data_IF_274680146337
#
_entry.id   IF_274680146337
#
_cell.length_a   1.000
_cell.length_b   1.000
_cell.length_c   1.000
_cell.angle_alpha   90.00
_cell.angle_beta   90.00
_cell.angle_gamma   90.00
#
_symmetry.space_group_name_H-M   'P 1'
#
loop_
_entity.id
_entity.type
_entity.pdbx_description
1 polymer ?
#
# COMPACT_ATOMS: atom_id res chain seq x y z
N UNK A 1 -19.73 -44.50 33.27
CA UNK A 1 -19.38 -44.05 34.23
C UNK A 1 -18.15 -45.00 34.66
N UNK A 2 -17.19 -44.91 33.77
CA UNK A 2 -15.53 -45.76 33.95
C UNK A 2 -14.81 -45.22 34.79
N UNK A 3 -14.14 -45.84 35.91
CA UNK A 3 -14.01 -46.00 37.19
C UNK A 3 -12.74 -45.56 36.62
N UNK A 4 -12.26 -44.09 37.03
CA UNK A 4 -11.08 -43.50 36.85
C UNK A 4 -10.22 -43.66 38.56
N UNK A 5 -9.29 -45.04 38.60
CA UNK A 5 -8.59 -45.18 39.22
C UNK A 5 -7.50 -44.22 40.13
N UNK A 6 -8.25 -43.80 41.04
CA UNK A 6 -7.03 -42.86 41.99
C UNK A 6 -5.81 -43.16 41.54
N UNK A 7 -4.75 -42.45 40.56
CA UNK A 7 -3.64 -42.60 40.74
C UNK A 7 -2.94 -41.94 41.56
N UNK A 8 -2.49 -42.19 42.93
CA UNK A 8 -1.73 -41.82 44.26
C UNK A 8 -0.37 -41.22 43.57
N UNK A 9 0.03 -41.78 42.42
CA UNK A 9 1.58 -41.62 42.02
C UNK A 9 1.91 -41.08 40.55
N UNK A 10 2.28 -40.47 40.24
CA UNK A 10 2.41 -39.64 39.11
C UNK A 10 4.11 -39.54 38.53
N UNK A 11 4.12 -40.34 37.80
CA UNK A 11 5.66 -40.23 37.33
C UNK A 11 5.67 -39.08 36.43
N UNK A 12 6.50 -37.87 36.55
CA UNK A 12 7.04 -37.03 36.05
C UNK A 12 7.88 -37.13 34.60
N UNK A 13 8.29 -37.45 33.93
CA UNK A 13 8.91 -37.24 33.32
C UNK A 13 10.31 -36.02 32.57
N UNK A 14 11.03 -36.33 32.06
CA UNK A 14 11.55 -35.42 32.31
C UNK A 14 11.22 -34.67 30.52
N UNK A 15 11.55 -32.91 30.87
CA UNK A 15 10.48 -31.97 30.26
C UNK A 15 8.87 -32.07 30.21
N UNK A 16 8.46 -32.54 31.39
CA UNK A 16 7.34 -32.84 31.58
C UNK A 16 6.71 -31.99 32.84
N UNK A 17 5.07 -31.22 33.07
CA UNK A 17 5.11 -30.64 34.13
C UNK A 17 3.33 -31.16 34.61
N UNK A 18 2.96 -30.98 35.97
CA UNK A 18 1.41 -31.07 35.94
C UNK A 18 1.32 -29.56 36.68
N UNK A 19 -0.34 -29.43 36.67
CA UNK A 19 -0.66 -28.82 38.06
C UNK A 19 -1.04 -29.46 39.35
N UNK A 20 -0.93 -28.93 40.01
CA UNK A 20 -1.48 -30.00 41.71
C UNK A 20 -1.96 -28.71 42.33
N UNK A 21 -3.49 -28.83 42.87
CA UNK A 21 -4.11 -27.95 43.51
C UNK A 21 -4.08 -28.94 45.39
N UNK A 22 -3.40 -27.77 46.03
CA UNK A 22 -3.93 -27.75 47.28
C UNK A 22 -5.14 -27.72 47.74
N UNK A 23 -6.10 -28.46 48.24
CA UNK A 23 -7.67 -28.15 48.45
C UNK A 23 -7.86 -27.58 50.13
N UNK A 24 -6.19 -27.48 50.94
CA UNK A 24 -6.22 -26.48 52.18
C UNK A 24 -6.02 -25.31 52.25
N UNK A 25 -5.10 -24.74 51.18
CA UNK A 25 -5.15 -23.34 50.78
C UNK A 25 -5.36 -23.12 49.29
N UNK A 26 -5.83 -23.76 48.45
CA UNK A 26 -6.78 -23.42 47.33
C UNK A 26 -5.74 -22.76 46.52
N UNK A 27 -4.27 -23.49 46.64
CA UNK A 27 -3.25 -22.95 45.60
C UNK A 27 -2.90 -24.01 45.09
N UNK A 28 -3.28 -23.51 43.49
CA UNK A 28 -2.46 -24.07 42.56
C UNK A 28 -1.16 -23.90 41.99
N UNK A 29 -0.44 -25.07 42.19
CA UNK A 29 1.30 -25.21 41.78
C UNK A 29 1.54 -25.93 41.32
N UNK A 30 2.50 -25.35 40.08
CA UNK A 30 3.25 -26.36 39.14
C UNK A 30 4.72 -27.28 40.02
N UNK A 31 4.10 -28.54 38.95
CA UNK A 31 5.16 -29.42 39.62
C UNK A 31 6.06 -30.18 38.11
N UNK A 32 7.18 -29.47 38.39
CA UNK A 32 8.02 -29.81 36.94
C UNK A 32 8.60 -31.25 37.14
N UNK A 33 9.10 -32.01 36.45
CA UNK A 33 9.96 -33.63 36.09
C UNK A 33 11.12 -33.36 35.74
N UNK A 34 12.12 -34.18 36.12
CA UNK A 34 12.12 -35.98 36.59
C UNK A 34 11.82 -36.05 37.72
N UNK A 35 10.88 -36.14 37.82
CA UNK A 35 10.30 -36.62 39.09
C UNK A 35 8.98 -38.12 39.72
N UNK A 36 9.24 -38.27 40.69
CA UNK A 36 7.57 -39.81 40.84
C UNK A 36 7.26 -38.47 42.27
N UNK A 37 5.87 -38.04 41.45
CA UNK A 37 5.14 -37.22 42.67
C UNK A 37 4.24 -37.86 43.33
N UNK A 38 3.55 -38.14 44.61
CA UNK A 38 3.05 -38.81 45.40
C UNK A 38 2.02 -37.77 46.08
N UNK A 39 0.93 -38.12 45.97
CA UNK A 39 -0.27 -37.02 45.90
C UNK A 39 -0.53 -37.15 47.01
N UNK A 40 -0.89 -36.18 47.62
CA UNK A 40 -1.35 -36.37 49.09
C UNK A 40 -2.65 -36.34 48.81
N UNK A 41 -3.60 -36.47 50.30
CA UNK A 41 -4.72 -36.40 50.79
C UNK A 41 -5.74 -35.25 50.29
N UNK A 42 -5.03 -34.08 50.58
CA UNK A 42 -5.44 -32.85 50.28
C UNK A 42 -4.82 -32.77 48.67
N UNK A 43 -4.71 -33.06 48.49
CA UNK A 43 -4.03 -32.40 46.90
C UNK A 43 -4.48 -33.16 45.69
N UNK A 44 -5.06 -32.33 44.81
CA UNK A 44 -5.53 -32.65 43.69
C UNK A 44 -4.57 -31.83 42.01
N UNK A 45 -4.58 -33.01 41.20
CA UNK A 45 -3.84 -33.13 40.01
C UNK A 45 -4.88 -32.87 39.03
N UNK A 46 -4.92 -30.89 38.57
CA UNK A 46 -5.49 -30.54 37.62
C UNK A 46 -4.79 -30.78 36.18
N UNK A 47 -3.90 -30.87 35.48
CA UNK A 47 -3.28 -30.79 34.84
C UNK A 47 -2.11 -31.83 34.60
N UNK A 48 -2.13 -33.05 33.29
CA UNK A 48 -0.97 -33.62 33.04
C UNK A 48 -0.73 -35.23 33.43
N UNK A 49 -0.17 -35.56 33.25
CA UNK A 49 1.65 -35.29 32.91
C UNK A 49 1.52 -34.60 31.47
N UNK A 50 1.85 -33.05 31.03
CA UNK A 50 1.81 -32.53 30.00
C UNK A 50 3.51 -32.23 29.85
N UNK A 51 3.46 -32.30 28.11
CA UNK A 51 4.80 -31.76 27.82
C UNK A 51 4.99 -29.98 27.71
N UNK A 52 6.38 -29.77 28.39
CA UNK A 52 7.11 -28.53 28.22
C UNK A 52 7.18 -28.24 26.48
N UNK A 53 6.61 -27.08 26.43
CA UNK A 53 7.02 -26.51 25.05
C UNK A 53 8.19 -25.74 24.68
N UNK A 54 8.83 -26.86 23.72
CA UNK A 54 10.13 -26.24 22.96
C UNK A 54 9.99 -25.21 21.54
N UNK A 55 10.00 -24.74 21.75
CA UNK A 55 10.23 -23.47 20.57
C UNK A 55 11.41 -23.57 19.83
N UNK A 56 11.54 -24.28 18.96
CA UNK A 56 12.78 -24.64 17.71
C UNK A 56 13.43 -23.07 17.38
N UNK A 57 14.52 -22.73 16.78
CA UNK A 57 14.93 -21.77 16.57
C UNK A 57 14.12 -21.25 15.27
N UNK A 58 13.90 -19.83 14.84
CA UNK A 58 13.02 -18.87 14.31
C UNK A 58 11.75 -19.41 14.48
N UNK A 59 11.09 -19.77 15.96
CA UNK A 59 9.86 -19.70 16.21
C UNK A 59 9.74 -19.20 17.36
N UNK A 60 8.15 -18.72 17.31
CA UNK A 60 7.73 -17.98 18.45
C UNK A 60 6.40 -18.89 18.80
N UNK A 61 6.06 -18.68 20.09
CA UNK A 61 4.80 -18.82 20.69
C UNK A 61 3.87 -17.58 21.30
N UNK A 62 2.70 -17.35 21.81
CA UNK A 62 1.82 -16.31 22.16
C UNK A 62 1.46 -17.13 23.65
N UNK A 63 1.79 -16.29 24.59
CA UNK A 63 1.55 -16.68 25.73
C UNK A 63 0.17 -15.80 26.30
N UNK A 64 -0.88 -16.02 26.89
CA UNK A 64 -1.61 -15.44 27.12
C UNK A 64 -1.82 -15.18 29.18
N UNK A 65 -1.87 -14.20 29.66
CA UNK A 65 -1.78 -14.06 31.14
C UNK A 65 -0.76 -14.50 31.91
N UNK A 66 0.53 -14.32 30.97
CA UNK A 66 1.84 -14.67 31.79
C UNK A 66 2.10 -14.32 32.62
N UNK A 67 3.02 -15.21 33.44
CA UNK A 67 3.49 -15.07 35.03
C UNK A 67 4.40 -13.63 34.94
N UNK A 68 3.93 -13.11 36.43
CA UNK A 68 5.08 -11.97 36.47
C UNK A 68 6.82 -12.33 37.24
N UNK A 69 7.34 -11.92 36.72
CA UNK A 69 9.20 -12.23 37.52
C UNK A 69 9.62 -10.74 37.69
N UNK A 70 10.35 -11.28 38.29
CA UNK A 70 11.53 -10.35 39.08
C UNK A 70 12.53 -9.71 38.05
N UNK A 71 13.28 -9.19 38.50
CA UNK A 71 14.75 -8.64 37.92
C UNK A 71 15.53 -9.31 37.17
N UNK A 72 15.57 -11.01 38.31
CA UNK A 72 16.44 -11.93 37.98
C UNK A 72 15.62 -12.93 36.88
N UNK A 73 14.49 -12.59 36.57
CA UNK A 73 13.22 -13.86 35.66
C UNK A 73 12.77 -15.08 36.59
N UNK A 74 13.05 -14.69 37.69
CA UNK A 74 12.43 -15.88 38.64
C UNK A 74 10.96 -15.13 39.19
N UNK A 75 9.67 -15.79 38.67
CA UNK A 75 8.10 -16.13 39.43
C UNK A 75 8.09 -15.74 40.56
N UNK A 76 6.97 -14.51 40.56
CA UNK A 76 6.83 -13.91 41.90
C UNK A 76 5.33 -14.56 42.21
N UNK A 77 5.38 -15.04 43.64
CA UNK A 77 4.29 -15.53 44.18
C UNK A 77 3.79 -14.30 44.87
N UNK A 78 2.26 -14.44 45.45
CA UNK A 78 1.65 -13.74 45.62
C UNK A 78 1.57 -14.42 47.52
N UNK A 79 0.84 -13.78 48.34
CA UNK A 79 0.88 -13.83 49.73
C UNK A 79 0.54 -15.12 50.17
N UNK A 80 -0.39 -16.05 49.34
CA UNK A 80 -0.83 -17.36 49.35
C UNK A 80 0.32 -18.46 48.67
N UNK A 81 1.06 -18.04 48.09
CA UNK A 81 1.94 -18.99 46.84
C UNK A 81 1.44 -19.09 45.78
N UNK A 82 0.36 -18.56 44.94
CA UNK A 82 0.43 -18.95 43.96
C UNK A 82 0.90 -17.94 42.99
N UNK A 83 0.80 -18.35 41.57
CA UNK A 83 1.63 -17.50 40.30
C UNK A 83 1.00 -16.04 40.29
N UNK A 84 1.77 -15.04 40.40
CA UNK A 84 1.29 -14.09 40.07
C UNK A 84 1.09 -14.02 38.75
N UNK A 85 -0.39 -13.74 37.85
CA UNK A 85 -0.04 -13.64 36.61
C UNK A 85 -0.25 -12.08 36.22
N UNK A 86 -0.07 -11.71 35.03
CA UNK A 86 -0.26 -10.44 34.42
C UNK A 86 -1.51 -10.96 33.49
N UNK A 87 -2.96 -10.61 34.32
CA UNK A 87 -4.49 -11.00 33.84
C UNK A 87 -4.58 -10.19 32.36
N UNK A 88 -4.66 -10.99 31.39
CA UNK A 88 -5.05 -10.15 29.88
C UNK A 88 -4.22 -9.43 29.26
N UNK A 89 -2.82 -9.51 29.92
CA UNK A 89 -1.47 -9.79 29.20
C UNK A 89 -0.32 -10.33 28.36
N UNK A 90 -0.14 -10.24 27.35
CA UNK A 90 0.66 -11.08 26.11
C UNK A 90 1.91 -10.76 26.57
N UNK A 91 2.66 -11.99 26.10
CA UNK A 91 3.66 -12.96 26.20
C UNK A 91 4.37 -13.71 25.26
N UNK A 92 5.26 -13.00 24.20
CA UNK A 92 5.65 -13.33 23.04
C UNK A 92 7.35 -14.16 23.08
N UNK A 93 7.08 -15.57 22.87
CA UNK A 93 8.03 -16.35 23.50
C UNK A 93 8.94 -16.58 22.07
N UNK A 94 10.36 -16.42 22.28
CA UNK A 94 10.94 -17.13 21.03
C UNK A 94 12.04 -18.26 21.40
N UNK A 95 12.58 -18.95 20.61
CA UNK A 95 13.72 -19.75 21.24
C UNK A 95 13.94 -19.62 22.41
N UNK A 96 14.28 -20.52 23.04
CA UNK A 96 14.83 -20.60 24.68
C UNK A 96 14.72 -22.12 25.21
N UNK A 97 15.52 -22.17 26.24
CA UNK A 97 14.80 -23.74 26.64
C UNK A 97 13.02 -24.14 26.74
N UNK A 98 13.29 -25.55 27.31
CA UNK A 98 12.13 -26.14 27.03
C UNK A 98 11.71 -25.33 28.36
N UNK A 99 10.33 -25.05 28.20
CA UNK A 99 9.50 -24.42 29.64
C UNK A 99 8.02 -25.12 29.94
N UNK A 100 7.42 -25.20 30.89
CA UNK A 100 5.96 -25.14 31.15
C UNK A 100 5.32 -23.73 31.27
N UNK A 101 4.45 -24.05 31.39
CA UNK A 101 3.27 -23.30 31.34
C UNK A 101 2.99 -23.24 33.20
N UNK A 102 2.67 -22.28 33.67
CA UNK A 102 2.04 -22.08 34.96
C UNK A 102 0.74 -22.10 35.56
N UNK A 103 0.00 -22.25 35.90
CA UNK A 103 -1.06 -22.30 36.51
C UNK A 103 -1.90 -20.84 36.06
N UNK A 104 -2.86 -20.50 35.14
CA UNK A 104 -3.69 -19.87 34.69
C UNK A 104 -2.63 -18.95 33.43
N UNK A 105 -1.38 -19.15 33.13
CA UNK A 105 -0.68 -19.33 31.65
C UNK A 105 -1.63 -20.27 30.54
N UNK A 106 -2.02 -19.33 29.30
CA UNK A 106 -2.70 -19.98 28.25
C UNK A 106 -1.49 -19.46 26.84
N UNK A 107 -1.29 -21.06 26.04
CA UNK A 107 -0.57 -21.28 25.29
C UNK A 107 -2.02 -20.37 23.65
N UNK A 108 -2.30 -18.87 23.94
CA UNK A 108 -3.01 -18.50 22.85
C UNK A 108 -2.67 -18.66 21.50
N UNK A 109 -1.49 -18.50 20.90
CA UNK A 109 -0.81 -18.79 19.58
C UNK A 109 -0.12 -20.42 19.94
N UNK A 110 -0.13 -21.34 19.52
CA UNK A 110 0.69 -22.78 19.22
C UNK A 110 2.25 -21.86 18.77
N UNK A 111 3.24 -23.22 18.65
CA UNK A 111 4.53 -22.73 18.27
C UNK A 111 4.22 -22.33 16.54
N UNK A 112 5.09 -20.85 15.95
CA UNK A 112 4.88 -20.35 14.71
C UNK A 112 5.68 -20.39 14.04
N UNK A 113 6.04 -20.39 12.65
CA UNK A 113 7.60 -19.96 12.31
C UNK A 113 7.69 -18.31 12.15
N UNK A 114 8.68 -17.70 12.67
CA UNK A 114 8.65 -16.35 12.36
C UNK A 114 8.20 -15.87 10.63
N UNK A 115 7.90 -14.21 10.67
CA UNK A 115 8.05 -14.48 9.17
C UNK A 115 9.27 -13.59 8.40
N UNK A 116 9.30 -14.42 7.57
CA UNK A 116 10.40 -13.90 6.48
C UNK A 116 10.17 -12.87 5.49
N UNK A 117 10.83 -11.67 5.74
CA UNK A 117 9.75 -10.64 4.61
C UNK A 117 10.90 -10.92 3.54
N UNK A 118 10.73 -10.96 2.20
CA UNK A 118 11.71 -11.09 0.71
C UNK A 118 12.19 -9.33 0.35
N UNK A 119 13.32 -9.71 0.11
CA UNK A 119 13.70 -7.88 -0.90
C UNK A 119 12.32 -7.90 -1.70
N UNK A 120 12.04 -6.04 -1.43
CA UNK A 120 10.98 -5.38 -2.40
C UNK A 120 9.14 -5.48 -1.84
N UNK A 121 9.65 -6.02 -0.61
CA UNK A 121 8.51 -6.25 0.29
C UNK A 121 8.63 -5.35 2.15
N UNK A 122 7.28 -5.39 2.32
CA UNK A 122 7.26 -4.97 3.58
C UNK A 122 6.16 -5.32 4.20
N UNK A 123 6.01 -5.39 5.25
CA UNK A 123 5.03 -5.75 6.46
C UNK A 123 4.53 -4.51 6.84
N UNK A 124 3.44 -3.99 6.80
CA UNK A 124 2.69 -3.05 6.77
C UNK A 124 2.29 -3.35 8.60
N UNK A 125 2.75 -2.72 9.93
CA UNK A 125 2.75 -2.60 10.85
C UNK A 125 1.32 -1.37 11.60
N UNK A 126 0.72 -1.90 12.29
CA UNK A 126 0.48 -0.86 13.34
C UNK A 126 0.50 -0.90 15.13
N UNK A 127 0.74 0.29 15.63
CA UNK A 127 0.81 0.09 16.78
C UNK A 127 -0.76 -0.13 17.43
N UNK A 128 -0.80 -0.64 18.36
CA UNK A 128 -1.81 -1.01 19.15
C UNK A 128 -1.92 -0.35 20.50
N UNK A 129 -0.94 -0.27 21.02
CA UNK A 129 -0.83 1.05 22.19
C UNK A 129 0.64 1.71 22.10
N UNK A 130 0.77 2.54 23.18
CA UNK A 130 1.90 3.92 23.04
C UNK A 130 3.29 2.81 23.45
N UNK A 131 3.96 2.64 22.76
CA UNK A 131 5.52 2.10 23.35
C UNK A 131 6.70 2.53 22.17
N UNK A 132 7.86 2.40 23.03
CA UNK A 132 9.24 3.05 22.59
C UNK A 132 9.60 2.11 22.01
N UNK A 133 10.64 2.39 20.29
CA UNK A 133 11.01 1.40 19.53
C UNK A 133 12.40 1.15 19.82
N UNK A 134 13.01 0.10 19.24
CA UNK A 134 14.52 -0.05 19.59
C UNK A 134 15.62 1.35 19.56
N UNK A 135 14.83 1.92 18.59
CA UNK A 135 15.69 3.57 18.19
C UNK A 135 15.29 4.58 19.47
N UNK A 136 14.30 3.97 20.02
CA UNK A 136 14.04 5.44 21.11
C UNK A 136 13.25 6.46 21.06
N UNK A 137 12.48 6.01 19.68
CA UNK A 137 11.77 6.26 19.11
C UNK A 137 10.12 6.23 19.72
N UNK A 138 9.73 7.31 19.99
CA UNK A 138 8.40 7.51 20.38
C UNK A 138 6.97 6.79 19.64
N UNK A 139 6.52 5.71 19.62
CA UNK A 139 5.38 5.28 18.91
C UNK A 139 4.00 5.55 19.30
N UNK A 140 2.91 6.46 18.66
CA UNK A 140 1.76 6.07 19.30
C UNK A 140 0.71 5.20 18.51
N UNK A 141 -0.50 4.71 19.95
CA UNK A 141 -1.02 4.12 19.38
C UNK A 141 -1.96 4.51 18.01
N UNK A 142 -2.07 3.81 17.22
CA UNK A 142 -2.82 3.56 15.72
C UNK A 142 -1.68 4.29 14.97
N UNK A 143 -0.56 4.38 14.79
CA UNK A 143 0.75 4.81 14.45
C UNK A 143 0.55 3.62 12.94
N UNK A 144 0.77 3.96 11.77
CA UNK A 144 1.21 3.12 10.58
C UNK A 144 2.76 3.20 10.52
N UNK A 145 3.71 2.23 10.20
CA UNK A 145 4.66 1.69 10.01
C UNK A 145 5.44 0.23 8.82
N UNK A 146 6.45 0.50 8.63
CA UNK A 146 6.64 -0.48 8.12
C UNK A 146 8.00 -0.95 8.38
N UNK A 147 7.57 -2.38 8.03
CA UNK A 147 9.14 -3.56 8.47
C UNK A 147 9.55 -3.92 6.65
N UNK A 148 10.41 -3.39 6.67
CA UNK A 148 11.13 -3.51 5.46
C UNK A 148 11.88 -4.95 5.22
N UNK A 149 11.92 -5.73 3.92
CA UNK A 149 12.69 -6.89 3.87
C UNK A 149 14.00 -6.37 2.84
N UNK A 150 14.89 -7.11 2.96
CA UNK A 150 15.09 -8.57 3.36
C UNK A 150 15.09 -8.62 4.99
N UNK A 151 14.18 -9.29 5.60
CA UNK A 151 14.41 -9.39 6.70
C UNK A 151 13.81 -10.18 7.84
N UNK A 152 13.86 -10.85 8.87
CA UNK A 152 12.88 -11.75 9.87
C UNK A 152 11.94 -10.93 10.79
N UNK A 153 11.13 -10.43 10.95
CA UNK A 153 9.63 -10.10 11.86
C UNK A 153 10.00 -10.77 12.81
N UNK A 154 10.06 -10.03 13.83
CA UNK A 154 9.93 -10.20 15.96
C UNK A 154 8.92 -10.20 15.74
N UNK A 155 7.76 -10.46 15.88
CA UNK A 155 6.35 -9.87 16.75
C UNK A 155 6.50 -9.38 18.16
N UNK A 156 5.97 -8.22 18.27
CA UNK A 156 5.83 -7.20 19.33
C UNK A 156 4.08 -7.36 20.05
N UNK A 157 4.42 -7.19 20.98
CA UNK A 157 2.75 -7.48 21.75
C UNK A 157 2.16 -6.18 21.49
N UNK A 158 2.78 -4.94 21.43
CA UNK A 158 2.51 -3.70 20.96
C UNK A 158 2.09 -3.47 19.93
N UNK A 159 1.84 -4.01 18.61
CA UNK A 159 2.13 -4.16 17.25
C UNK A 159 1.35 -5.19 16.50
N UNK A 160 0.58 -4.83 15.74
CA UNK A 160 -0.24 -5.37 14.78
C UNK A 160 0.64 -5.50 13.42
N UNK A 161 -0.03 -6.82 13.02
CA UNK A 161 0.63 -6.73 11.55
C UNK A 161 -0.67 -6.66 10.61
N UNK A 162 -0.94 -5.61 9.78
CA UNK A 162 -2.16 -5.39 9.07
C UNK A 162 -1.93 -6.38 7.62
N UNK A 163 -1.00 -6.16 7.08
CA UNK A 163 -0.66 -6.47 5.56
C UNK A 163 0.62 -6.94 5.19
N UNK A 164 1.17 -7.20 4.08
CA UNK A 164 2.21 -7.68 3.59
C UNK A 164 2.08 -6.82 2.08
N UNK A 165 2.82 -5.81 1.81
CA UNK A 165 3.27 -5.02 0.71
C UNK A 165 4.40 -5.28 -0.40
N UNK A 166 3.99 -5.42 -1.55
CA UNK A 166 5.07 -5.71 -2.49
C UNK A 166 5.35 -4.51 -3.64
N UNK A 167 6.12 -4.41 -3.60
CA UNK A 167 7.03 -3.28 -4.31
C UNK A 167 6.22 -3.52 -5.67
N UNK A 168 5.56 -2.04 -6.36
CA UNK A 168 5.40 -1.81 -8.14
C UNK A 168 6.25 -2.06 -8.75
N UNK A 169 6.45 -2.75 -9.64
CA UNK A 169 7.68 -2.49 -10.80
C UNK A 169 7.25 -1.70 -12.14
N UNK A 170 8.08 -0.42 -12.15
CA UNK A 170 7.77 0.64 -12.54
C UNK A 170 8.83 0.10 -13.70
N UNK A 171 8.33 0.32 -15.68
CA UNK A 171 9.15 -0.27 -16.21
C UNK A 171 9.43 1.18 -16.97
N UNK A 172 10.06 1.42 -18.33
CA UNK A 172 10.62 2.59 -18.61
C UNK A 172 8.88 3.59 -19.51
N UNK A 173 8.57 4.41 -19.15
CA UNK A 173 7.63 5.37 -19.80
C UNK A 173 5.94 4.63 -19.10
N UNK A 174 6.28 4.28 -17.39
CA UNK A 174 5.22 4.03 -16.62
C UNK A 174 5.48 4.66 -15.15
N UNK A 175 4.47 5.05 -14.86
CA UNK A 175 4.29 5.57 -13.12
C UNK A 175 3.22 4.98 -12.47
N UNK A 176 3.46 5.63 -10.92
CA UNK A 176 2.70 4.48 -9.70
C UNK A 176 1.56 6.02 -9.74
N UNK A 177 0.53 5.60 -10.11
CA UNK A 177 -0.44 6.86 -9.37
C UNK A 177 -0.49 6.53 -7.52
N UNK A 178 -0.23 7.32 -7.05
CA UNK A 178 -0.28 7.43 -5.38
C UNK A 178 -1.43 8.44 -4.78
N UNK A 179 -1.72 7.51 -3.41
CA UNK A 179 -2.64 8.85 -2.95
C UNK A 179 -2.12 8.48 -1.57
N UNK A 180 -1.79 9.82 -0.84
CA UNK A 180 -2.28 10.08 0.79
C UNK A 180 -3.46 9.74 1.61
N UNK A 181 -3.13 8.39 2.52
CA UNK A 181 -4.08 8.23 3.32
C UNK A 181 -4.18 9.10 4.48
N UNK A 182 -3.61 9.65 4.93
CA UNK A 182 -3.03 10.86 5.62
C UNK A 182 -1.73 11.91 5.39
N UNK A 183 -1.98 12.83 6.04
CA UNK A 183 -0.68 13.56 6.11
C UNK A 183 0.56 13.17 6.23
N UNK A 184 1.59 13.49 5.10
CA UNK A 184 2.63 12.26 5.05
C UNK A 184 3.59 13.64 4.46
N UNK A 185 5.46 13.41 4.62
CA UNK A 185 5.87 13.35 3.62
C UNK A 185 6.46 12.72 2.52
N UNK A 186 6.47 13.09 1.16
CA UNK A 186 6.26 11.37 0.23
C UNK A 186 7.82 11.56 -0.06
N UNK A 187 8.41 10.40 -0.73
CA UNK A 187 9.81 10.41 -1.12
C UNK A 187 10.96 11.49 -1.63
N UNK A 188 9.85 12.15 -2.11
CA UNK A 188 10.65 13.31 -2.72
C UNK A 188 10.82 14.67 -1.80
N UNK A 189 10.35 14.55 -0.48
CA UNK A 189 10.45 15.41 0.51
C UNK A 189 9.10 16.28 0.32
N UNK A 190 8.06 16.27 -0.39
CA UNK A 190 6.88 16.82 -0.78
C UNK A 190 5.90 16.75 0.52
N UNK A 191 5.21 17.46 1.18
CA UNK A 191 4.30 17.59 1.94
C UNK A 191 2.99 16.76 1.46
N UNK A 192 2.23 15.75 1.12
CA UNK A 192 1.16 15.62 1.20
C UNK A 192 -0.10 15.72 2.08
N UNK A 193 -1.27 16.30 1.66
CA UNK A 193 -2.47 16.34 1.78
C UNK A 193 -3.55 15.09 2.01
N UNK A 194 -4.20 14.80 3.09
CA UNK A 194 -4.76 13.79 2.85
C UNK A 194 -5.93 13.72 1.94
N UNK A 195 -5.90 12.59 0.86
CA UNK A 195 -6.79 12.13 -0.03
C UNK A 195 -5.71 12.80 -1.79
N UNK A 196 -4.30 13.63 -1.52
CA UNK A 196 -3.58 13.97 -2.34
C UNK A 196 -3.78 13.35 -3.04
N UNK A 197 -3.37 13.19 -4.48
CA UNK A 197 -3.09 12.19 -5.23
C UNK A 197 -1.80 12.77 -6.57
N UNK A 198 -0.61 11.78 -6.06
CA UNK A 198 0.58 12.49 -7.48
C UNK A 198 1.32 10.92 -7.84
N UNK A 199 1.76 11.50 -8.89
CA UNK A 199 2.75 10.32 -9.73
C UNK A 199 4.19 10.06 -9.62
N UNK A 200 4.34 9.00 -8.71
CA UNK A 200 5.80 8.29 -9.02
C UNK A 200 6.93 8.02 -10.47
N UNK A 201 7.28 8.26 -10.99
CA UNK A 201 7.77 8.70 -12.12
C UNK A 201 9.44 6.93 -12.00
N UNK A 202 9.83 7.17 -10.83
CA UNK A 202 10.80 6.35 -11.04
C UNK A 202 10.78 4.99 -11.58
N UNK A 203 11.82 4.42 -12.72
CA UNK A 203 11.58 3.63 -13.22
C UNK A 203 12.46 2.31 -12.37
N UNK A 204 11.91 0.79 -12.02
CA UNK A 204 12.33 0.08 -11.11
C UNK A 204 11.46 -0.44 -10.29
N UNK A 205 11.54 -0.65 -9.12
CA UNK A 205 10.87 -1.05 -7.90
C UNK A 205 10.38 -0.03 -6.74
N UNK A 206 9.12 0.30 -7.18
CA UNK A 206 8.87 1.48 -5.83
C UNK A 206 7.66 0.72 -4.94
N UNK A 207 8.77 0.32 -3.79
CA UNK A 207 7.74 -0.08 -2.74
C UNK A 207 7.00 1.06 -2.23
N UNK A 208 5.54 1.22 -1.55
CA UNK A 208 4.93 2.24 -1.20
C UNK A 208 5.27 2.38 0.05
N UNK A 209 5.45 3.71 0.92
CA UNK A 209 5.28 4.11 2.09
C UNK A 209 4.14 3.88 2.95
N UNK A 210 4.09 3.82 4.02
CA UNK A 210 3.19 3.35 5.04
C UNK A 210 1.84 3.95 4.95
N UNK A 211 1.44 5.38 4.57
CA UNK A 211 0.48 6.16 4.10
C UNK A 211 0.18 5.97 3.08
N UNK A 212 1.11 5.75 1.77
CA UNK A 212 1.05 5.74 1.18
C UNK A 212 -0.41 4.17 -0.12
N UNK A 213 -0.86 4.91 -0.67
CA UNK A 213 -1.76 3.92 -1.41
C UNK A 213 -1.94 4.41 -2.63
N UNK A 214 -1.13 3.29 -3.45
CA UNK A 214 -1.18 2.16 -4.97
C UNK A 214 -2.24 2.61 -5.26
N UNK A 215 -3.07 3.44 -5.82
CA UNK A 215 -4.00 3.85 -6.90
C UNK A 215 -3.96 2.77 -8.45
N UNK A 216 -3.11 3.48 -8.72
CA UNK A 216 -2.83 2.35 -10.23
C UNK A 216 -1.36 2.52 -11.01
N UNK A 217 -1.58 1.98 -11.74
CA UNK A 217 -0.23 1.98 -12.93
C UNK A 217 -0.77 2.96 -14.20
N UNK A 218 0.11 3.84 -14.53
CA UNK A 218 -0.20 4.95 -15.70
C UNK A 218 0.79 5.09 -16.81
N UNK A 219 0.32 4.52 -17.48
CA UNK A 219 1.38 4.21 -18.75
C UNK A 219 1.39 5.47 -20.05
N UNK A 220 2.53 5.69 -20.19
CA UNK A 220 2.95 6.82 -21.29
C UNK A 220 2.03 6.50 -22.64
N UNK A 221 1.26 7.67 -23.81
CA UNK A 221 1.00 7.63 -24.56
C UNK A 221 2.27 7.64 -25.49
N UNK A 222 1.94 7.11 -26.56
CA UNK A 222 3.60 7.44 -27.57
C UNK A 222 2.62 8.32 -28.48
N UNK A 223 3.70 9.32 -28.87
CA UNK A 223 3.36 10.41 -29.77
C UNK A 223 4.26 10.39 -30.69
N UNK A 224 3.34 10.75 -32.31
CA UNK A 224 4.07 10.96 -33.19
C UNK A 224 3.67 12.09 -34.52
N UNK A 225 4.11 12.65 -34.97
CA UNK A 225 3.78 13.52 -36.18
C UNK A 225 2.31 13.53 -36.70
N UNK A 226 2.21 11.95 -36.62
CA UNK A 226 0.63 11.84 -36.79
C UNK A 226 -0.27 11.70 -35.71
N UNK A 227 -0.11 11.86 -34.53
CA UNK A 227 -0.76 11.81 -33.61
C UNK A 227 -0.48 12.77 -32.21
N UNK A 228 -1.14 13.51 -32.00
CA UNK A 228 -1.47 14.56 -30.65
C UNK A 228 -2.39 13.94 -29.57
N UNK A 229 -1.66 14.02 -28.53
CA UNK A 229 -2.74 13.72 -27.36
C UNK A 229 -3.50 14.73 -26.97
N UNK A 230 -4.91 15.10 -26.81
CA UNK A 230 -5.63 15.93 -26.23
C UNK A 230 -6.15 15.54 -24.83
N UNK A 231 -5.38 16.85 -24.22
CA UNK A 231 -5.58 16.88 -22.50
C UNK A 231 -6.34 18.30 -21.99
N UNK A 232 -6.81 17.71 -20.73
CA UNK A 232 -7.81 18.53 -20.12
C UNK A 232 -7.59 18.74 -18.48
N UNK A 233 -7.25 20.22 -18.40
CA UNK A 233 -6.80 20.27 -16.67
C UNK A 233 -8.17 19.98 -15.90
N UNK A 234 -7.65 19.22 -15.08
CA UNK A 234 -9.17 19.20 -13.90
C UNK A 234 -9.17 19.78 -12.60
N UNK A 235 -8.23 20.60 -12.89
CA UNK A 235 -7.97 22.11 -11.52
C UNK A 235 -7.02 22.87 -12.43
N UNK A 236 -6.42 23.94 -11.55
CA UNK A 236 -5.94 25.06 -12.00
C UNK A 236 -4.26 24.25 -11.11
N UNK A 237 -3.33 24.05 -12.07
CA UNK A 237 -1.98 23.38 -11.82
C UNK A 237 -1.15 23.79 -12.59
N UNK A 238 0.50 24.04 -12.13
CA UNK A 238 1.46 23.90 -13.13
C UNK A 238 2.14 23.20 -13.96
N UNK A 239 2.27 22.99 -14.99
CA UNK A 239 2.80 21.38 -15.80
C UNK A 239 4.23 20.95 -14.97
N UNK A 240 5.03 20.25 -15.74
CA UNK A 240 6.33 19.58 -15.35
C UNK A 240 7.24 21.04 -16.09
N UNK A 241 6.72 21.53 -17.05
CA UNK A 241 7.27 22.64 -18.32
C UNK A 241 7.45 24.20 -17.35
N UNK A 242 6.58 24.29 -16.15
CA UNK A 242 5.98 25.49 -15.40
C UNK A 242 5.23 26.06 -16.67
N UNK A 243 4.32 25.33 -17.47
CA UNK A 243 3.23 25.98 -17.64
C UNK A 243 2.05 26.10 -16.38
N UNK A 244 1.37 27.06 -16.81
CA UNK A 244 0.03 27.28 -15.91
C UNK A 244 -1.01 26.99 -16.62
N UNK A 245 -1.75 25.97 -16.12
CA UNK A 245 -2.90 25.50 -16.94
C UNK A 245 -4.33 25.84 -16.01
N UNK A 246 -5.02 26.29 -16.61
CA UNK A 246 -6.57 26.93 -15.61
C UNK A 246 -7.69 25.82 -15.80
N UNK A 247 -8.23 25.56 -15.01
CA UNK A 247 -9.16 24.95 -14.80
C UNK A 247 -10.49 24.72 -16.04
N UNK A 248 -10.28 23.61 -16.53
CA UNK A 248 -11.41 22.90 -18.34
C UNK A 248 -10.43 23.53 -19.47
N UNK A 249 -9.24 23.82 -18.95
CA UNK A 249 -8.20 24.50 -19.94
C UNK A 249 -8.15 22.87 -21.04
N UNK A 250 -7.98 22.95 -22.00
CA UNK A 250 -7.82 21.71 -22.98
C UNK A 250 -6.43 22.52 -24.04
N UNK A 251 -5.73 21.55 -24.33
CA UNK A 251 -4.27 21.54 -25.14
C UNK A 251 -4.41 20.33 -25.72
N UNK A 252 -3.29 20.76 -26.72
CA UNK A 252 -2.47 19.52 -27.35
C UNK A 252 -1.15 19.33 -27.00
N UNK A 253 -0.88 17.76 -26.63
CA UNK A 253 0.86 17.90 -26.51
C UNK A 253 1.28 17.05 -28.03
N UNK A 254 2.04 17.62 -28.61
CA UNK A 254 2.91 17.28 -29.47
C UNK A 254 3.56 16.02 -29.62
N UNK A 255 4.97 15.45 -30.40
CA UNK A 255 5.90 14.72 -30.48
C UNK A 255 7.49 16.08 -30.41
N UNK A 256 6.51 16.89 -30.88
CA UNK A 256 8.10 17.54 -30.61
C UNK A 256 8.26 18.33 -29.08
N UNK A 257 6.99 17.76 -28.45
CA UNK A 257 7.56 18.63 -26.54
C UNK A 257 8.04 17.38 -26.25
N UNK A 258 7.64 15.77 -26.55
CA UNK A 258 7.71 14.69 -25.66
C UNK A 258 7.51 13.25 -26.82
N UNK A 259 8.23 12.50 -27.04
CA UNK A 259 7.56 11.27 -27.88
C UNK A 259 7.08 10.40 -26.76
N UNK A 260 7.02 10.63 -25.57
CA UNK A 260 6.43 9.47 -24.99
C UNK A 260 5.52 10.91 -23.85
N UNK A 261 4.21 10.95 -23.45
CA UNK A 261 3.61 11.68 -22.90
C UNK A 261 2.96 10.58 -21.36
N UNK A 262 3.08 11.04 -20.78
CA UNK A 262 2.27 10.35 -19.03
C UNK A 262 1.35 11.13 -18.16
N UNK A 263 0.25 11.18 -18.75
CA UNK A 263 -0.53 12.29 -18.14
C UNK A 263 -0.53 13.06 -16.35
N UNK A 264 -0.37 13.50 -16.37
CA UNK A 264 -0.23 13.89 -14.91
C UNK A 264 -1.38 13.32 -14.11
N UNK A 265 -1.82 13.51 -12.56
CA UNK A 265 -2.97 13.74 -11.63
C UNK A 265 -4.00 14.34 -12.01
N UNK A 266 -3.28 15.79 -12.54
CA UNK A 266 -4.57 16.92 -12.94
C UNK A 266 -4.65 16.59 -14.10
N UNK A 267 -4.74 16.06 -15.08
CA UNK A 267 -4.65 15.98 -16.36
C UNK A 267 -5.53 14.76 -17.14
N UNK A 268 -6.48 15.28 -17.42
CA UNK A 268 -7.32 14.19 -17.76
C UNK A 268 -7.08 13.75 -20.11
N UNK A 269 -7.17 12.89 -20.09
CA UNK A 269 -6.89 12.49 -21.45
C UNK A 269 -8.72 12.50 -22.08
N UNK A 270 -8.68 13.33 -22.75
CA UNK A 270 -10.05 13.60 -23.99
C UNK A 270 -10.18 12.63 -24.94
N UNK A 271 -8.71 12.65 -25.60
CA UNK A 271 -8.86 11.68 -26.88
C UNK A 271 -7.14 11.55 -27.35
N UNK A 272 -6.87 11.42 -28.69
CA UNK A 272 -6.01 11.44 -29.44
C UNK A 272 -6.70 11.51 -30.99
N UNK A 273 -5.57 13.01 -30.75
CA UNK A 273 -6.20 13.99 -32.67
C UNK A 273 -5.15 13.44 -33.29
N UNK A 274 -5.89 12.98 -34.63
CA UNK A 274 -4.82 12.64 -35.53
C UNK A 274 -4.55 13.58 -36.71
N UNK A 275 -3.51 13.82 -36.95
CA UNK A 275 -2.79 15.02 -38.43
C UNK A 275 -3.94 14.96 -39.30
N UNK A 276 -4.28 16.13 -39.67
CA UNK A 276 -4.81 15.93 -41.11
C UNK A 276 -3.93 16.83 -41.87
N UNK A 277 -3.76 16.41 -43.47
CA UNK A 277 -2.92 16.35 -44.19
C UNK A 277 -4.19 17.04 -45.12
N UNK A 278 -3.47 17.97 -45.93
CA UNK A 278 -4.15 18.54 -47.15
C UNK A 278 -2.39 18.56 -48.29
N UNK A 279 -2.99 18.34 -49.60
CA UNK A 279 -2.27 17.87 -50.40
C UNK A 279 -2.69 19.57 -51.38
N UNK A 280 -2.27 19.46 -52.66
CA UNK A 280 -1.61 20.55 -53.08
C UNK A 280 -2.97 20.94 -54.22
N UNK A 281 -4.15 20.04 -54.24
CA UNK A 281 -5.67 20.57 -54.76
C UNK A 281 -6.45 20.27 -54.05
N UNK A 282 -6.48 20.38 -52.49
CA UNK A 282 -7.30 20.18 -50.92
C UNK A 282 -7.06 21.23 -50.88
N UNK A 283 -8.42 21.69 -49.79
CA UNK A 283 -8.53 22.62 -48.69
C UNK A 283 -9.47 22.45 -47.88
N UNK A 284 -9.56 23.02 -47.07
CA UNK A 284 -10.57 22.62 -45.57
C UNK A 284 -10.91 24.14 -45.34
N UNK A 285 -12.41 24.25 -44.30
CA UNK A 285 -12.41 25.02 -43.73
C UNK A 285 -12.51 24.91 -42.26
N UNK A 286 -11.83 25.25 -41.37
CA UNK A 286 -11.96 25.00 -40.22
C UNK A 286 -12.57 26.14 -39.69
N UNK A 287 -13.77 25.83 -38.49
CA UNK A 287 -15.12 26.86 -37.62
C UNK A 287 -14.27 27.02 -36.16
N UNK A 288 -14.62 28.16 -36.47
CA UNK A 288 -14.37 28.25 -34.72
C UNK A 288 -12.56 28.21 -34.24
N UNK A 289 -11.91 28.95 -35.43
CA UNK A 289 -10.12 28.56 -35.19
C UNK A 289 -9.65 29.12 -33.73
N UNK A 290 -8.75 28.62 -33.55
CA UNK A 290 -8.45 28.95 -32.28
C UNK A 290 -6.61 30.27 -32.60
N UNK A 291 -6.89 30.96 -32.04
CA UNK A 291 -6.05 32.35 -32.10
C UNK A 291 -4.92 32.34 -31.49
N UNK A 292 -3.72 33.18 -31.60
CA UNK A 292 -2.15 32.76 -30.99
C UNK A 292 -2.30 33.41 -29.29
N UNK A 293 -3.37 33.40 -29.01
CA UNK A 293 -4.00 33.35 -27.25
C UNK A 293 -4.21 31.91 -26.89
N UNK A 294 -4.50 31.05 -27.52
CA UNK A 294 -5.07 29.89 -27.78
C UNK A 294 -6.95 29.87 -27.16
N UNK A 295 -7.32 30.68 -27.66
CA UNK A 295 -9.00 31.22 -27.86
C UNK A 295 -9.24 30.97 -28.57
N UNK A 296 -10.70 30.16 -28.90
CA UNK A 296 -11.70 29.83 -29.99
C UNK A 296 -12.71 31.14 -30.82
N UNK A 297 -11.92 31.40 -31.78
CA UNK A 297 -12.91 32.57 -32.11
C UNK A 297 -14.03 31.94 -32.69
N UNK A 298 -15.03 31.89 -31.84
CA UNK A 298 -16.42 31.78 -31.86
C UNK A 298 -17.16 32.71 -33.51
N UNK A 299 -17.58 31.74 -34.10
CA UNK A 299 -18.50 32.01 -35.53
C UNK A 299 -17.43 32.68 -36.53
N UNK A 300 -16.26 32.43 -36.24
CA UNK A 300 -15.48 32.36 -37.65
C UNK A 300 -14.74 31.16 -38.16
N UNK A 301 -14.67 31.75 -39.34
CA UNK A 301 -14.09 30.49 -40.54
C UNK A 301 -12.86 30.90 -40.41
N UNK A 302 -11.85 30.07 -41.25
CA UNK A 302 -10.53 29.90 -41.12
C UNK A 302 -10.68 29.46 -42.49
N UNK A 303 -9.85 30.03 -43.86
CA UNK A 303 -9.62 28.79 -44.77
C UNK A 303 -8.26 28.14 -44.67
N UNK A 304 -8.21 27.23 -44.85
CA UNK A 304 -6.94 26.24 -45.26
C UNK A 304 -6.94 25.55 -46.20
N UNK A 305 -6.10 25.73 -47.23
CA UNK A 305 -5.51 25.33 -48.73
C UNK A 305 -4.34 25.08 -48.69
N UNK A 306 -4.02 24.07 -50.34
CA UNK A 306 -2.76 23.50 -50.15
C UNK A 306 -2.04 22.42 -49.44
N UNK A 307 -0.70 22.49 -50.05
CA UNK A 307 0.05 21.61 -49.29
C UNK A 307 0.60 21.77 -47.47
N UNK A 308 -0.79 21.21 -46.56
CA UNK A 308 -0.21 21.11 -45.48
C UNK A 308 -0.23 20.54 -44.24
N UNK A 309 0.16 20.23 -43.10
CA UNK A 309 -0.19 19.42 -42.56
C UNK A 309 -0.07 20.04 -41.33
N UNK A 310 -1.50 19.59 -40.08
CA UNK A 310 -1.73 20.08 -38.93
C UNK A 310 -2.54 19.51 -37.55
N UNK A 311 -2.96 20.24 -36.58
CA UNK A 311 -3.67 19.39 -36.26
C UNK A 311 -4.81 20.16 -35.47
N UNK A 312 -6.15 19.58 -35.69
CA UNK A 312 -7.03 20.51 -35.21
C UNK A 312 -7.29 21.02 -33.82
N UNK A 313 -7.20 22.02 -33.40
CA UNK A 313 -7.10 22.47 -31.86
C UNK A 313 -8.10 21.84 -30.92
N UNK A 314 -8.27 22.01 -29.65
CA UNK A 314 -9.06 21.88 -28.68
C UNK A 314 -10.55 23.36 -29.25
N UNK A 315 -12.05 22.28 -29.90
CA UNK A 315 -13.02 23.25 -30.21
C UNK A 315 -13.16 23.21 -31.71
N UNK A 316 -11.89 23.08 -32.44
CA UNK A 316 -11.53 23.32 -33.96
C UNK A 316 -12.79 22.05 -34.50
N UNK A 317 -13.32 22.40 -35.45
CA UNK A 317 -13.93 21.36 -36.75
C UNK A 317 -13.94 22.01 -37.90
N UNK A 318 -14.06 20.57 -38.62
CA UNK A 318 -13.90 20.89 -40.30
C UNK A 318 -15.39 21.06 -40.60
N UNK A 319 -15.98 22.02 -41.23
CA UNK A 319 -17.05 22.43 -41.98
C UNK A 319 -17.41 21.66 -42.35
N UNK A 320 -16.62 21.13 -43.41
CA UNK A 320 -17.19 20.25 -44.60
C UNK A 320 -16.49 18.81 -44.82
N UNK A 321 -15.18 18.40 -43.98
CA UNK A 321 -14.13 17.82 -44.16
C UNK A 321 -13.13 18.26 -44.83
N UNK A 322 -12.08 17.78 -45.52
CA UNK A 322 -11.30 18.05 -46.32
C UNK A 322 -11.77 17.74 -47.97
N UNK A 323 -11.98 19.03 -48.48
CA UNK A 323 -12.31 19.19 -49.86
C UNK A 323 -11.65 18.77 -51.29
N UNK A 324 -12.06 19.03 -52.34
CA UNK A 324 -10.96 18.88 -53.44
C UNK A 324 -11.21 20.52 -54.34
N UNK A 325 -10.16 21.25 -54.66
CA UNK A 325 -10.02 22.32 -54.69
C UNK A 325 -10.91 22.56 -56.34
N UNK A 326 -11.58 23.53 -56.71
CA UNK A 326 -12.33 23.62 -57.91
C UNK A 326 -11.40 23.63 -59.15
N UNK A 327 -11.16 23.04 -59.71
CA UNK A 327 -10.29 23.05 -61.13
C UNK A 327 -11.06 23.17 -62.18
N UNK A 328 -11.24 24.39 -62.79
CA UNK A 328 -12.11 24.90 -63.90
C UNK A 328 -11.05 24.54 -65.22
N UNK A 329 -11.69 24.01 -66.33
CA UNK A 329 -11.11 23.83 -67.79
C UNK A 329 -11.76 25.09 -68.37
N UNK A 330 -11.51 25.27 -69.81
CA UNK A 330 -11.68 26.76 -70.56
C UNK A 330 -12.86 26.45 -70.70
N UNK A 331 -13.79 26.09 -70.95
CA UNK A 331 -15.69 25.72 -71.01
C UNK A 331 -15.97 26.15 -69.21
N UNK A 332 -15.50 25.98 -68.41
CA UNK A 332 -16.05 26.10 -67.17
C UNK A 332 -15.88 27.23 -66.54
N UNK A 333 -17.12 27.69 -65.59
CA UNK A 333 -17.26 28.42 -64.50
C UNK A 333 -18.42 28.68 -63.16
N UNK A 334 -17.69 29.01 -62.19
CA UNK A 334 -18.70 29.38 -61.01
C UNK A 334 -19.80 30.18 -60.90
N UNK A 335 -20.61 30.34 -60.24
CA UNK A 335 -21.28 31.75 -60.23
C UNK A 335 -21.11 31.61 -58.81
N UNK A 336 -20.29 32.60 -58.05
CA UNK A 336 -20.25 33.41 -56.90
C UNK A 336 -21.35 34.15 -55.93
N UNK A 337 -21.74 33.84 -54.56
CA UNK A 337 -22.44 35.20 -54.34
C UNK A 337 -21.80 35.39 -52.91
N UNK A 338 -21.55 37.20 -53.00
CA UNK A 338 -20.71 37.03 -51.49
C UNK A 338 -21.83 37.30 -50.27
N UNK A 339 -21.14 36.61 -49.68
CA UNK A 339 -22.24 36.19 -47.87
C UNK A 339 -21.76 37.24 -47.04
N UNK A 340 -20.81 37.97 -47.20
CA UNK A 340 -20.38 38.26 -46.11
C UNK A 340 -19.47 40.21 -46.71
N UNK A 341 -19.61 41.16 -46.20
CA UNK A 341 -19.83 42.97 -46.73
C UNK A 341 -18.85 42.95 -46.22
#
# INVERSE_FOLDING_TARGET
MTDAKHMNVYRIAPFYYIHVLDQNTNVTRLEVGPKTFVRQDHEKVLLGPERMLIIPPRHYCVIENPAVRDKNGKVILDSNGQVKLLHSDVDIRFAQEPFSLYPGEILKQTITPLKVIEPNCALRLRAVLDFIDDQGQQIRAGDEFLFHGPGTYFPRKEVSVEEQIKAVILKPNEAVRLRAKKEMTDRDGVERETGEEWLNRTVGSYLPLAYEEVVSTVKAYVLTDKKALHVRALRTFTDSVKRKHLHGEEWLVYASDAETYIPDVYEEVVGVVSVTVLNSRQYCVILDPVDSDGKPQLGKKKLVQGEKTFFLQPGERLAKGIQDVYVLEEDEGLILRCTES
#
